data_IF_048602747782
#
_entry.id   IF_048602747782
#
_cell.length_a   1.000
_cell.length_b   1.000
_cell.length_c   1.000
_cell.angle_alpha   90.00
_cell.angle_beta   90.00
_cell.angle_gamma   90.00
#
_symmetry.space_group_name_H-M   'P 1'
#
loop_
_entity.id
_entity.type
_entity.pdbx_description
1 polymer ?
#
# COMPACT_ATOMS: atom_id res chain seq x y z
N UNK A 1 -21.47 0.29 -0.99
CA UNK A 1 -20.45 -1.20 -0.92
C UNK A 1 -20.40 -2.03 -1.97
N UNK A 2 -19.56 -1.80 -3.00
CA UNK A 2 -19.17 -1.92 -4.43
C UNK A 2 -19.43 -3.61 -3.77
N UNK A 3 -20.46 -4.05 -4.94
CA UNK A 3 -20.76 -5.85 -5.14
C UNK A 3 -19.79 -6.96 -5.58
N UNK A 4 -18.72 -6.44 -5.40
CA UNK A 4 -17.69 -7.44 -6.09
C UNK A 4 -16.45 -7.61 -4.94
N UNK A 5 -17.04 -7.57 -3.34
CA UNK A 5 -16.22 -7.68 -2.21
C UNK A 5 -16.44 -9.18 -2.07
N UNK A 6 -15.58 -10.30 -2.35
CA UNK A 6 -15.80 -11.89 -1.66
C UNK A 6 -15.49 -12.49 -3.49
N UNK A 7 -15.88 -12.44 -4.62
CA UNK A 7 -15.81 -12.98 -6.09
C UNK A 7 -14.61 -13.29 -6.27
N UNK A 8 -14.41 -14.68 -6.34
CA UNK A 8 -13.59 -15.03 -7.36
C UNK A 8 -13.31 -14.98 -8.62
N UNK A 9 -12.47 -14.05 -8.97
CA UNK A 9 -12.49 -13.36 -10.02
C UNK A 9 -11.22 -14.20 -11.28
N UNK A 10 -11.72 -14.90 -12.78
CA UNK A 10 -10.84 -15.57 -13.87
C UNK A 10 -9.59 -14.95 -13.84
N UNK A 11 -8.63 -15.43 -13.94
CA UNK A 11 -7.02 -14.39 -13.86
C UNK A 11 -6.86 -14.06 -15.38
N UNK A 12 -7.98 -14.66 -16.36
CA UNK A 12 -7.76 -13.58 -17.63
C UNK A 12 -8.18 -12.10 -17.79
N UNK A 13 -9.15 -12.03 -16.73
CA UNK A 13 -9.19 -10.61 -17.31
C UNK A 13 -8.76 -9.72 -15.99
N UNK A 14 -7.76 -10.34 -15.20
CA UNK A 14 -7.06 -9.54 -13.82
C UNK A 14 -6.25 -9.30 -14.24
N UNK A 15 -5.49 -8.20 -13.49
CA UNK A 15 -4.20 -7.53 -13.32
C UNK A 15 -3.57 -7.46 -12.03
N UNK A 16 -2.20 -8.54 -12.17
CA UNK A 16 -1.66 -8.03 -10.84
C UNK A 16 -1.12 -7.25 -10.80
N UNK A 17 -0.69 -6.50 -9.37
CA UNK A 17 0.10 -5.27 -9.07
C UNK A 17 0.83 -5.73 -7.80
N UNK A 18 2.12 -5.35 -7.45
CA UNK A 18 2.92 -5.48 -6.19
C UNK A 18 4.12 -4.76 -6.29
N UNK A 19 4.95 -4.65 -5.91
CA UNK A 19 5.91 -3.72 -5.67
C UNK A 19 7.22 -4.61 -6.34
N UNK A 20 7.71 -5.51 -6.34
CA UNK A 20 8.45 -6.36 -7.46
C UNK A 20 7.68 -6.84 -8.78
N UNK A 21 6.19 -6.19 -9.41
CA UNK A 21 5.71 -6.33 -10.57
C UNK A 21 6.38 -6.01 -11.73
N UNK A 22 6.55 -6.13 -12.57
CA UNK A 22 7.21 -5.88 -13.79
C UNK A 22 6.86 -5.10 -14.18
N UNK A 23 7.81 -3.78 -14.71
CA UNK A 23 7.43 -2.63 -14.79
C UNK A 23 6.38 -2.95 -16.26
N UNK A 24 5.51 -2.01 -16.16
CA UNK A 24 4.83 -0.87 -14.99
C UNK A 24 4.07 -0.97 -14.25
N UNK A 25 4.03 -2.42 -13.91
CA UNK A 25 3.04 -2.38 -13.14
C UNK A 25 3.01 -2.23 -11.59
N UNK A 26 4.41 -2.26 -11.08
CA UNK A 26 5.31 -2.24 -9.77
C UNK A 26 4.69 -0.44 -9.54
N UNK A 27 4.40 0.62 -10.62
CA UNK A 27 4.20 1.76 -10.52
C UNK A 27 2.43 1.72 -9.25
N UNK A 28 1.64 0.55 -9.78
CA UNK A 28 0.22 0.76 -9.09
C UNK A 28 0.81 0.46 -7.36
N UNK A 29 1.63 -0.37 -7.27
CA UNK A 29 1.92 -0.58 -5.38
C UNK A 29 1.81 0.86 -4.38
N UNK A 30 1.61 0.97 -3.22
CA UNK A 30 1.82 1.88 -2.57
C UNK A 30 3.42 1.70 -2.27
N UNK A 31 4.18 0.86 -2.34
CA UNK A 31 5.11 0.85 -2.12
C UNK A 31 6.42 1.54 -3.38
N UNK A 32 5.85 1.90 -4.08
CA UNK A 32 6.33 2.12 -5.33
C UNK A 32 7.11 3.77 -4.90
N UNK A 33 8.10 4.15 -5.01
CA UNK A 33 8.33 5.53 -4.83
C UNK A 33 8.30 6.39 -5.50
N UNK A 34 7.52 7.38 -4.99
CA UNK A 34 6.98 8.84 -5.41
C UNK A 34 6.50 9.68 -4.69
N UNK A 35 7.02 10.78 -5.17
CA UNK A 35 6.70 12.20 -4.04
C UNK A 35 5.23 12.04 -3.93
N UNK A 36 4.43 11.99 -3.07
CA UNK A 36 3.14 12.29 -3.04
C UNK A 36 3.25 14.16 -1.79
N UNK A 37 1.94 15.25 -2.48
CA UNK A 37 1.90 15.44 -0.96
C UNK A 37 0.73 15.35 -0.62
N UNK A 38 0.68 15.47 0.45
CA UNK A 38 -0.81 15.10 1.34
C UNK A 38 -0.42 16.03 2.56
N UNK A 39 -2.19 16.60 2.65
CA UNK A 39 -2.43 17.41 4.08
C UNK A 39 -1.23 18.45 4.47
N UNK A 40 -0.58 18.87 3.43
CA UNK A 40 0.16 20.25 3.59
C UNK A 40 2.10 19.63 3.45
N UNK A 41 2.08 18.51 3.66
CA UNK A 41 3.05 18.20 4.18
C UNK A 41 3.83 16.92 2.92
N UNK A 42 4.93 16.34 2.57
CA UNK A 42 5.49 16.03 1.37
C UNK A 42 6.41 14.67 1.53
N UNK A 43 5.64 13.70 1.71
CA UNK A 43 5.89 12.00 1.90
C UNK A 43 6.97 11.28 0.42
N UNK A 44 7.44 10.49 0.60
CA UNK A 44 8.12 9.50 -0.51
C UNK A 44 7.73 8.74 -1.62
N UNK A 45 6.43 8.79 -0.59
CA UNK A 45 5.40 7.07 -1.50
C UNK A 45 3.90 7.30 0.00
N UNK A 46 3.22 6.51 -1.25
CA UNK A 46 1.78 6.29 -0.46
C UNK A 46 1.87 5.24 0.97
N UNK A 47 2.32 4.40 1.00
CA UNK A 47 2.62 3.94 2.06
C UNK A 47 3.20 4.70 3.55
N UNK A 48 4.64 5.67 3.13
CA UNK A 48 4.63 7.23 3.76
C UNK A 48 3.32 7.63 4.54
N UNK A 49 2.87 8.18 3.64
CA UNK A 49 1.64 9.55 3.65
C UNK A 49 0.98 8.30 4.65
N UNK A 50 0.55 7.05 4.44
CA UNK A 50 -0.46 6.20 4.71
C UNK A 50 -0.01 6.15 6.34
N UNK A 51 1.02 5.95 6.35
CA UNK A 51 1.90 5.25 7.79
C UNK A 51 1.83 6.23 8.91
N UNK A 52 1.98 7.80 8.18
CA UNK A 52 2.03 8.92 9.18
C UNK A 52 0.62 9.75 9.27
N UNK A 53 -0.42 9.01 8.47
CA UNK A 53 -1.69 9.73 9.30
C UNK A 53 -2.24 8.31 10.46
N UNK A 54 -1.36 7.34 10.59
CA UNK A 54 -1.63 6.67 11.51
C UNK A 54 -0.94 7.06 12.33
N UNK A 55 0.02 8.23 12.81
CA UNK A 55 0.71 8.20 13.58
C UNK A 55 0.37 9.54 14.67
N UNK A 56 0.70 9.58 15.91
CA UNK A 56 0.79 10.44 16.74
C UNK A 56 2.10 11.60 16.34
N UNK A 57 3.16 11.21 15.54
CA UNK A 57 4.42 11.99 14.75
C UNK A 57 4.41 11.93 13.61
N UNK A 58 3.30 12.22 12.87
CA UNK A 58 3.17 12.66 11.35
C UNK A 58 4.20 13.23 10.38
N UNK A 59 5.01 14.39 11.09
CA UNK A 59 6.52 14.73 11.08
C UNK A 59 7.88 14.07 10.40
N UNK A 60 7.61 12.64 11.43
CA UNK A 60 8.71 11.70 11.34
C UNK A 60 8.44 10.96 10.24
N UNK A 61 7.83 11.02 8.99
CA UNK A 61 7.35 10.36 8.17
C UNK A 61 7.72 10.99 6.69
N UNK A 62 7.55 12.62 7.27
CA UNK A 62 7.99 13.15 5.73
C UNK A 62 8.91 12.53 4.83
N UNK A 63 8.83 13.34 3.68
CA UNK A 63 10.06 13.20 2.89
C UNK A 63 11.80 13.40 3.72
N UNK A 64 12.50 14.37 4.25
CA UNK A 64 13.41 15.24 4.86
C UNK A 64 13.40 14.09 6.09
N UNK A 65 12.35 13.54 6.67
CA UNK A 65 12.82 12.82 7.66
C UNK A 65 13.66 11.43 7.95
N UNK A 66 13.88 11.22 9.19
CA UNK A 66 14.42 9.64 9.29
C UNK A 66 13.58 8.48 8.78
N UNK A 67 12.48 8.32 9.29
CA UNK A 67 11.65 7.51 8.19
C UNK A 67 10.86 7.41 7.20
N UNK A 68 11.05 8.93 6.85
CA UNK A 68 10.67 9.11 5.09
C UNK A 68 12.01 8.61 4.54
N UNK A 69 13.17 8.44 5.22
CA UNK A 69 14.36 8.31 4.01
C UNK A 69 14.66 6.98 4.21
N UNK A 70 13.39 5.70 4.73
CA UNK A 70 13.24 4.61 4.85
C UNK A 70 12.89 4.54 3.50
N UNK A 71 13.06 2.79 2.85
CA UNK A 71 12.17 2.18 1.96
C UNK A 71 10.69 1.74 2.34
N UNK A 72 9.88 1.99 1.02
CA UNK A 72 8.29 1.77 2.05
C UNK A 72 8.08 1.09 2.58
N UNK A 73 8.71 0.29 2.09
CA UNK A 73 8.55 -1.46 2.82
C UNK A 73 9.05 -1.39 4.04
N UNK A 74 10.12 -0.87 4.90
CA UNK A 74 10.96 -0.58 6.01
C UNK A 74 9.56 0.66 7.06
N UNK A 75 9.31 1.45 6.09
CA UNK A 75 8.34 2.40 6.84
C UNK A 75 7.00 1.99 7.37
N UNK A 76 6.55 0.93 6.26
CA UNK A 76 5.23 0.26 6.73
C UNK A 76 5.52 -1.16 7.78
N UNK A 77 7.02 -1.23 8.13
CA UNK A 77 7.26 -2.10 9.47
C UNK A 77 7.22 -1.38 10.59
N UNK A 78 7.72 0.32 10.57
CA UNK A 78 7.57 0.74 11.61
C UNK A 78 6.10 0.99 11.97
N UNK A 79 5.61 1.17 11.35
CA UNK A 79 3.77 1.02 11.09
C UNK A 79 3.00 0.08 12.06
N UNK A 80 3.78 -1.65 11.80
CA UNK A 80 3.48 -2.11 12.82
C UNK A 80 4.30 -2.40 13.57
N UNK A 81 4.97 -2.01 14.61
CA UNK A 81 5.73 -2.58 15.74
C UNK A 81 5.27 -4.73 15.95
N UNK A 82 4.43 -4.56 16.93
CA UNK A 82 3.87 -5.60 17.47
C UNK A 82 4.52 -7.39 16.47
N UNK A 83 4.53 -7.07 14.98
CA UNK A 83 5.23 -8.04 14.43
C UNK A 83 5.96 -8.09 14.46
N UNK A 84 6.56 -9.26 15.49
CA UNK A 84 7.74 -9.99 15.61
C UNK A 84 8.31 -10.74 14.59
N UNK A 85 7.75 -11.30 14.15
CA UNK A 85 8.37 -11.55 12.33
C UNK A 85 9.09 -11.00 11.70
N UNK A 86 8.80 -9.47 11.98
CA UNK A 86 9.54 -8.68 11.02
C UNK A 86 11.20 -8.30 11.66
N UNK A 87 10.97 -8.51 13.02
CA UNK A 87 12.76 -8.58 13.54
C UNK A 87 13.83 -9.11 13.31
N UNK A 88 12.95 -9.99 12.02
CA UNK A 88 13.92 -11.52 11.82
C UNK A 88 13.66 -11.40 9.98
N UNK A 89 13.66 -10.38 9.25
CA UNK A 89 13.64 -10.06 7.92
C UNK A 89 15.40 -10.41 8.04
N UNK A 90 15.86 -10.83 6.98
CA UNK A 90 17.37 -10.01 6.41
C UNK A 90 17.62 -9.18 5.68
N UNK A 91 16.13 -8.81 5.41
CA UNK A 91 16.20 -7.35 4.60
C UNK A 91 16.90 -6.16 5.40
N UNK A 92 17.34 -6.15 6.33
CA UNK A 92 17.84 -5.42 7.66
C UNK A 92 19.58 -6.03 7.85
N UNK A 93 20.43 -6.01 6.56
CA UNK A 93 22.27 -5.88 6.52
C UNK A 93 21.80 -5.34 7.95
N UNK A 94 23.18 -6.04 9.00
CA UNK A 94 23.87 -5.82 9.49
C UNK A 94 24.66 -4.04 9.55
N UNK A 95 25.25 -4.10 7.78
CA UNK A 95 25.86 -3.28 7.25
C UNK A 95 24.94 -1.92 6.73
N UNK A 96 23.80 -2.11 6.93
CA UNK A 96 23.03 -0.85 6.51
C UNK A 96 22.50 0.14 7.66
N UNK A 97 23.56 1.21 7.77
CA UNK A 97 22.94 2.64 8.81
C UNK A 97 21.40 2.85 8.30
N UNK A 98 20.64 2.54 7.60
CA UNK A 98 18.94 3.12 7.30
C UNK A 98 18.95 1.69 7.88
N UNK A 99 19.11 0.32 7.73
CA UNK A 99 18.08 -0.27 8.73
C UNK A 99 18.56 -0.26 10.05
N UNK A 100 19.48 -0.11 10.54
CA UNK A 100 20.06 0.10 12.24
C UNK A 100 18.81 1.25 12.58
N UNK A 101 18.81 2.40 12.23
CA UNK A 101 18.27 3.17 12.45
C UNK A 101 16.63 2.66 12.51
N UNK A 102 15.93 2.00 11.67
CA UNK A 102 14.54 1.74 11.43
C UNK A 102 14.11 1.06 12.69
N UNK A 103 15.52 -0.19 12.60
CA UNK A 103 14.99 -1.03 14.20
C UNK A 103 14.64 -0.01 15.16
N UNK A 104 15.72 1.10 15.31
CA UNK A 104 15.59 1.83 16.49
C UNK A 104 14.40 2.45 16.58
N UNK A 105 13.90 2.46 15.75
CA UNK A 105 12.76 3.73 15.22
C UNK A 105 11.69 3.04 16.01
N UNK A 106 11.78 1.71 14.97
CA UNK A 106 10.37 0.52 15.54
C UNK A 106 10.21 0.25 16.76
N UNK A 107 11.53 0.16 17.20
CA UNK A 107 11.25 0.05 18.92
C UNK A 107 11.00 0.57 20.28
N UNK A 108 11.11 2.45 19.33
CA UNK A 108 10.56 3.86 20.12
C UNK A 108 9.43 3.83 19.50
N UNK A 109 8.85 3.50 18.37
CA UNK A 109 7.14 3.64 18.43
C UNK A 109 6.36 2.43 19.08
N UNK A 110 7.25 1.63 19.20
CA UNK A 110 6.68 0.30 19.88
C UNK A 110 6.11 1.04 21.46
N UNK A 111 7.56 1.12 22.20
CA UNK A 111 7.25 1.84 23.38
C UNK A 111 6.38 2.83 24.28
N UNK A 112 6.13 3.82 22.88
CA UNK A 112 5.39 5.06 23.22
C UNK A 112 3.94 4.87 22.90
N UNK A 113 3.71 3.99 22.22
CA UNK A 113 2.10 3.31 22.37
C UNK A 113 1.74 4.40 20.98
N UNK A 114 2.41 4.53 19.76
CA UNK A 114 2.20 6.04 19.13
C UNK A 114 1.84 5.89 17.97
N UNK A 115 0.52 4.89 17.93
CA UNK A 115 -0.23 4.17 16.79
C UNK A 115 -1.99 4.76 17.44
N UNK A 116 -2.58 5.48 16.61
CA UNK A 116 -4.02 5.36 16.24
C UNK A 116 -4.90 4.35 15.83
N UNK A 117 -5.81 3.81 16.20
CA UNK A 117 -6.61 2.98 15.39
C UNK A 117 -7.35 3.54 15.12
N UNK A 118 -7.47 3.10 13.41
CA UNK A 118 -8.70 3.91 12.78
C UNK A 118 -9.36 2.25 12.18
N UNK A 119 -10.63 2.55 12.17
CA UNK A 119 -11.70 1.87 11.76
C UNK A 119 -11.36 0.95 10.37
N UNK A 120 -11.83 0.11 9.26
CA UNK A 120 -11.83 -0.29 8.45
C UNK A 120 -12.28 1.10 7.08
N UNK A 121 -13.49 1.39 7.08
CA UNK A 121 -13.85 2.36 7.09
C UNK A 121 -12.62 3.63 6.90
N UNK A 122 -12.63 4.17 7.78
CA UNK A 122 -11.52 5.43 7.79
C UNK A 122 -10.18 4.67 7.45
N UNK A 123 -9.54 3.83 6.93
CA UNK A 123 -8.41 3.32 6.62
C UNK A 123 -8.73 3.47 5.14
N UNK A 124 -9.82 3.05 4.67
CA UNK A 124 -10.31 3.23 3.06
C UNK A 124 -10.51 4.81 2.50
N UNK A 125 -11.12 5.29 3.42
CA UNK A 125 -11.17 6.69 3.17
C UNK A 125 -9.84 7.72 3.38
N UNK A 126 -9.11 6.90 4.05
CA UNK A 126 -7.48 7.86 4.13
C UNK A 126 -6.44 7.36 2.45
N UNK A 127 -6.76 6.17 2.34
CA UNK A 127 -5.86 5.41 0.88
C UNK A 127 -6.74 5.94 -0.49
N UNK A 128 -7.88 5.67 -0.47
CA UNK A 128 -8.87 6.85 -1.36
C UNK A 128 -8.45 8.30 -1.76
N UNK A 129 -7.98 9.06 -0.65
CA UNK A 129 -7.70 10.82 -0.69
C UNK A 129 -5.96 10.23 -1.24
N UNK A 130 -5.22 9.06 -0.27
CA UNK A 130 -3.35 9.42 -0.72
C UNK A 130 -3.96 9.09 -1.96
N UNK A 131 -3.74 7.84 -2.64
CA UNK A 131 -4.18 7.50 -3.93
C UNK A 131 -4.26 8.35 -5.23
N UNK A 132 -5.77 9.03 -4.71
CA UNK A 132 -6.38 10.10 -5.93
C UNK A 132 -4.93 10.93 -6.30
N UNK A 133 -4.38 11.79 -5.04
CA UNK A 133 -3.02 12.26 -5.27
C UNK A 133 -1.75 11.66 -5.52
N UNK A 134 -1.90 10.37 -5.70
CA UNK A 134 -0.89 9.83 -5.86
C UNK A 134 -0.78 9.92 -7.48
N UNK A 135 -2.14 9.45 -7.68
CA UNK A 135 -2.24 9.38 -9.18
C UNK A 135 -2.68 10.66 -10.39
N UNK A 136 -2.82 11.76 -9.18
CA UNK A 136 -3.11 13.29 -9.63
C UNK A 136 -1.84 13.66 -10.08
N UNK A 137 -0.88 13.76 -9.31
CA UNK A 137 0.54 13.76 -9.29
C UNK A 137 1.60 13.52 -9.77
N UNK A 138 1.58 12.07 -10.74
CA UNK A 138 2.64 11.15 -10.97
C UNK A 138 1.68 10.80 -12.55
N UNK A 139 1.82 11.82 -13.36
CA UNK A 139 1.27 11.61 -14.73
C UNK A 139 1.30 10.00 -15.57
N UNK A 140 2.61 9.43 -15.24
CA UNK A 140 3.46 8.13 -15.59
C UNK A 140 2.61 6.92 -15.32
N UNK A 141 2.37 7.09 -13.47
CA UNK A 141 1.74 6.00 -12.91
C UNK A 141 0.35 6.45 -13.25
N UNK A 142 -0.14 7.36 -13.23
CA UNK A 142 -1.64 7.56 -13.79
C UNK A 142 -2.38 7.02 -15.44
N UNK A 143 -1.60 7.10 -15.90
CA UNK A 143 -1.06 6.46 -17.91
C UNK A 143 -0.81 4.96 -17.22
N UNK A 144 -0.36 4.57 -16.49
CA UNK A 144 -0.58 2.96 -16.28
C UNK A 144 -1.44 2.37 -15.58
N UNK A 145 -2.27 3.00 -14.78
CA UNK A 145 -3.67 2.59 -14.13
C UNK A 145 -4.96 3.02 -14.96
N UNK A 146 -4.87 3.94 -15.69
CA UNK A 146 -5.47 4.27 -17.02
C UNK A 146 -5.56 3.03 -17.78
N UNK A 147 -4.42 2.67 -18.69
CA UNK A 147 -3.99 1.79 -19.50
C UNK A 147 -4.29 0.29 -19.57
N UNK A 148 -4.70 0.00 -17.79
CA UNK A 148 -5.26 -1.52 -17.11
C UNK A 148 -6.70 -1.65 -17.87
N UNK A 149 -7.20 -0.39 -18.35
CA UNK A 149 -8.72 -0.18 -19.22
C UNK A 149 -9.92 -1.02 -17.57
N UNK A 150 -10.75 -1.93 -18.12
CA UNK A 150 -11.28 -2.60 -17.06
C UNK A 150 -10.92 -3.58 -16.56
N UNK A 151 -10.05 -3.94 -16.71
CA UNK A 151 -9.53 -4.94 -16.00
C UNK A 151 -9.97 -5.13 -14.63
N UNK A 152 -10.09 -5.66 -13.58
CA UNK A 152 -10.10 -6.33 -12.25
C UNK A 152 -8.53 -6.18 -12.09
N UNK A 153 -8.20 -5.31 -11.22
CA UNK A 153 -6.66 -5.18 -10.32
C UNK A 153 -6.98 -5.69 -8.81
N UNK A 154 -5.87 -6.53 -9.16
CA UNK A 154 -5.78 -7.03 -7.28
C UNK A 154 -3.73 -7.10 -6.83
N UNK A 155 -4.19 -6.77 -5.51
CA UNK A 155 -2.54 -6.58 -4.93
C UNK A 155 -2.07 -7.93 -4.64
N UNK A 156 -1.29 -8.23 -5.54
CA UNK A 156 -0.79 -9.86 -5.02
C UNK A 156 0.15 -10.23 -3.99
N UNK A 157 -0.50 -10.56 -3.35
CA UNK A 157 0.29 -11.55 -2.54
C UNK A 157 0.87 -12.93 -2.25
N UNK A 158 1.91 -13.03 -1.63
CA UNK A 158 2.79 -14.83 -2.10
C UNK A 158 1.92 -15.56 -1.25
N UNK A 159 2.13 -16.57 -1.77
CA UNK A 159 0.82 -17.58 -1.05
C UNK A 159 1.98 -18.29 0.33
N UNK A 160 3.24 -18.23 -0.07
CA UNK A 160 3.89 -18.54 1.46
C UNK A 160 3.57 -17.89 2.63
N UNK A 161 2.96 -17.04 2.50
CA UNK A 161 2.30 -16.35 3.78
C UNK A 161 1.58 -17.26 4.55
N UNK A 162 1.62 -17.88 5.55
CA UNK A 162 1.22 -19.11 6.62
C UNK A 162 0.47 -18.55 7.40
N UNK A 163 -0.29 -16.82 7.28
CA UNK A 163 -1.26 -16.30 7.75
C UNK A 163 -2.21 -16.58 6.83
N UNK A 164 -2.73 -17.29 5.24
CA UNK A 164 -3.67 -17.28 4.64
C UNK A 164 -4.38 -18.30 4.98
N UNK A 165 -3.34 -19.65 5.64
CA UNK A 165 -3.52 -20.78 6.02
C UNK A 165 -3.96 -21.01 7.38
N UNK A 166 -3.64 -20.01 8.65
CA UNK A 166 -4.04 -20.55 10.04
C UNK A 166 -5.25 -20.50 10.50
N UNK A 167 -5.74 -19.52 9.59
CA UNK A 167 -7.27 -18.77 10.33
C UNK A 167 -8.70 -18.84 9.37
N UNK A 168 -8.03 -19.05 8.75
CA UNK A 168 -9.38 -18.99 6.80
C UNK A 168 -9.66 -17.48 6.61
N UNK A 169 -8.59 -16.77 7.60
CA UNK A 169 -8.67 -15.22 7.14
C UNK A 169 -8.21 -14.98 6.00
N UNK A 170 -8.72 -14.15 4.99
CA UNK A 170 -7.90 -13.86 4.04
C UNK A 170 -7.63 -12.29 4.12
N UNK A 171 -6.30 -12.34 3.68
CA UNK A 171 -5.84 -11.03 4.15
C UNK A 171 -6.51 -9.88 3.43
N UNK A 172 -6.65 -8.93 4.18
CA UNK A 172 -7.66 -7.61 3.78
C UNK A 172 -7.39 -7.45 2.47
N UNK A 173 -5.83 -6.31 2.47
CA UNK A 173 -5.26 -5.71 1.21
C UNK A 173 -5.20 -6.26 -0.16
N UNK A 174 -4.60 -7.59 0.02
CA UNK A 174 -4.30 -8.29 -1.20
C UNK A 174 -5.50 -9.33 -1.38
N UNK A 175 -4.72 -10.39 -2.46
CA UNK A 175 -5.37 -11.26 -2.98
C UNK A 175 -4.19 -12.16 -3.36
N UNK A 176 -4.53 -13.75 -3.93
CA UNK A 176 -3.96 -14.66 -3.96
C UNK A 176 -4.50 -15.27 -5.21
N UNK A 177 -3.31 -16.44 -6.19
CA UNK A 177 -3.98 -17.35 -7.00
C UNK A 177 -4.29 -18.37 -6.57
N UNK A 178 -5.79 -19.27 -6.24
CA UNK A 178 -5.83 -20.59 -5.99
C UNK A 178 -6.97 -21.17 -7.20
N UNK A 179 -5.97 -22.11 -7.56
CA UNK A 179 -7.09 -22.91 -8.37
C UNK A 179 -7.53 -21.56 -9.95
N UNK A 180 -6.39 -21.07 -10.20
CA UNK A 180 -7.17 -20.18 -11.60
C UNK A 180 -7.85 -18.99 -11.24
N UNK A 181 -8.14 -18.50 -10.28
CA UNK A 181 -9.26 -17.54 -9.43
C UNK A 181 -8.48 -16.48 -8.60
N UNK A 182 -8.44 -15.30 -8.35
CA UNK A 182 -8.05 -14.40 -7.43
C UNK A 182 -9.03 -14.44 -6.29
N UNK A 183 -8.32 -15.02 -5.29
CA UNK A 183 -9.10 -15.03 -4.02
C UNK A 183 -8.30 -14.25 -2.72
N UNK A 184 -9.12 -13.54 -2.56
CA UNK A 184 -8.69 -12.48 -1.42
C UNK A 184 -9.93 -11.57 -1.24
N UNK A 185 -9.86 -10.52 -0.04
CA UNK A 185 -10.34 -9.71 -0.10
C UNK A 185 -10.25 -8.34 -0.85
N UNK A 186 -8.89 -8.28 -1.36
CA UNK A 186 -8.59 -7.33 -2.24
C UNK A 186 -8.90 -5.84 -2.56
N UNK A 187 -8.75 -5.90 -0.94
CA UNK A 187 -9.17 -4.35 -0.71
C UNK A 187 -8.44 -3.13 -1.64
N UNK A 188 -7.35 -3.69 -1.27
CA UNK A 188 -6.88 -2.43 -2.38
C UNK A 188 -7.00 -2.57 -3.82
N UNK A 189 -6.86 -3.68 -4.08
CA UNK A 189 -7.68 -3.90 -5.87
C UNK A 189 -9.07 -2.78 -6.39
N UNK A 190 -9.30 -3.16 -4.91
CA UNK A 190 -10.81 -2.30 -5.25
C UNK A 190 -10.75 -0.82 -5.19
N UNK A 191 -10.17 -0.51 -4.34
CA UNK A 191 -9.39 1.04 -4.19
C UNK A 191 -8.82 1.48 -5.73
N UNK A 192 -8.25 1.04 -5.94
CA UNK A 192 -7.44 1.04 -7.43
C UNK A 192 -8.07 1.33 -8.54
N UNK A 193 -9.42 0.30 -8.91
CA UNK A 193 -10.34 0.24 -9.57
C UNK A 193 -11.29 1.42 -9.35
N UNK A 194 -11.70 1.95 -7.94
CA UNK A 194 -11.98 3.21 -7.62
C UNK A 194 -11.55 4.08 -7.97
N UNK A 195 -10.36 4.90 -7.97
CA UNK A 195 -9.28 5.87 -7.95
C UNK A 195 -9.60 5.65 -9.54
N UNK A 196 -9.15 4.38 -10.75
CA UNK A 196 -9.33 4.57 -11.78
C UNK A 196 -10.35 5.21 -12.56
N UNK A 197 -11.62 4.84 -11.82
CA UNK A 197 -13.15 5.46 -12.27
C UNK A 197 -12.96 6.99 -12.14
N UNK A 198 -12.97 7.07 -10.88
CA UNK A 198 -13.05 8.32 -10.55
C UNK A 198 -11.95 9.64 -11.24
N UNK A 199 -10.39 9.14 -11.76
CA UNK A 199 -9.81 10.01 -12.00
C UNK A 199 -10.36 9.81 -13.97
N UNK A 200 -11.36 8.51 -14.80
CA UNK A 200 -11.81 8.74 -15.89
C UNK A 200 -12.81 9.82 -15.65
N UNK A 201 -13.20 10.08 -14.72
CA UNK A 201 -14.64 10.94 -14.78
C UNK A 201 -13.97 12.20 -14.89
N UNK A 202 -12.93 12.47 -14.16
CA UNK A 202 -12.37 14.18 -13.98
C UNK A 202 -11.35 14.28 -15.49
N UNK A 203 -11.38 13.34 -16.21
CA UNK A 203 -10.85 13.92 -17.43
C UNK A 203 -11.47 14.11 -18.69
N UNK A 204 -12.99 12.97 -18.59
CA UNK A 204 -14.14 13.79 -19.49
C UNK A 204 -14.45 14.54 -18.85
N UNK A 205 -14.72 15.50 -17.74
CA UNK A 205 -14.98 16.86 -17.11
C UNK A 205 -14.44 18.12 -17.59
N UNK A 206 -13.24 17.86 -18.16
CA UNK A 206 -12.25 18.85 -18.44
C UNK A 206 -12.31 19.00 -20.00
N UNK A 207 -12.93 20.10 -19.85
CA UNK A 207 -13.09 21.20 -21.36
C UNK A 207 -12.15 21.19 -22.69
#
# INVERSE_FOLDING_TARGET
MDPQHGRSVDTKNAIAFYSNAKPPLHMLSNFYATVIQFDGKVYPSTEHAFQAQLSVHLEAYTLTSAIGKLTPEACHLVGFPDNKKHAKCDFWSKKDMVGILAKMLIAKHAQLGLKQKVTREESEDLFKKILLEKFRSNSTARKVLLDTKDAYLYEFVRSSNKRFQKNGEIERWGAMIVDGKVVGDNQMGALMMWVRKKLRKELSEKP
#
